data_IF_724168744400
#
_entry.id   IF_724168744400
#
_cell.length_a   1.000
_cell.length_b   1.000
_cell.length_c   1.000
_cell.angle_alpha   90.00
_cell.angle_beta   90.00
_cell.angle_gamma   90.00
#
_symmetry.space_group_name_H-M   'P 1'
#
loop_
_entity.id
_entity.type
_entity.pdbx_description
1 polymer ?
#
# COMPACT_ATOMS: atom_id res chain seq x y z
N UNK A 1 -8.09 2.33 -13.18
CA UNK A 1 -8.66 0.62 -12.63
C UNK A 1 -7.96 0.16 -12.45
N UNK A 2 -6.83 -0.15 -11.26
CA UNK A 2 -5.57 -1.34 -11.19
C UNK A 2 -6.38 -2.89 -10.16
N UNK A 3 -6.65 -3.71 -10.87
CA UNK A 3 -6.34 -5.20 -10.16
C UNK A 3 -5.28 -5.89 -10.07
N UNK A 4 -5.17 -5.86 -8.63
CA UNK A 4 -3.95 -6.71 -8.09
C UNK A 4 -4.86 -8.37 -8.05
N UNK A 5 -4.12 -9.61 -8.43
CA UNK A 5 -5.13 -10.34 -8.31
C UNK A 5 -5.51 -11.19 -7.85
N UNK A 6 -6.74 -11.69 -7.79
CA UNK A 6 -7.64 -12.56 -7.44
C UNK A 6 -7.26 -12.71 -5.73
N UNK A 7 -8.39 -11.38 -5.38
CA UNK A 7 -8.97 -11.75 -3.53
C UNK A 7 -10.15 -11.26 -3.95
N UNK A 8 -10.97 -10.98 -3.14
CA UNK A 8 -12.52 -10.78 -2.91
C UNK A 8 -12.39 -9.08 -3.21
N UNK A 9 -13.25 -8.53 -4.37
CA UNK A 9 -13.54 -7.63 -5.01
C UNK A 9 -13.30 -6.39 -3.83
N UNK A 10 -11.97 -5.67 -3.10
CA UNK A 10 -12.28 -4.57 -2.28
C UNK A 10 -11.07 -3.45 -3.41
N UNK A 11 -11.79 -2.45 -4.48
CA UNK A 11 -11.58 -1.58 -4.88
C UNK A 11 -10.81 -1.05 -3.65
N UNK A 12 -9.76 -0.65 -3.42
CA UNK A 12 -8.68 0.65 -2.79
C UNK A 12 -8.81 1.08 -3.82
N UNK A 13 -9.45 2.06 -4.36
CA UNK A 13 -9.52 3.34 -5.67
C UNK A 13 -8.11 3.86 -5.17
N UNK A 14 -6.93 3.50 -5.88
CA UNK A 14 -5.79 4.13 -5.82
C UNK A 14 -6.38 5.60 -6.35
N UNK A 15 -6.88 6.62 -5.71
CA UNK A 15 -6.91 7.39 -6.30
C UNK A 15 -5.44 7.98 -6.38
N UNK A 16 -5.51 9.07 -6.86
CA UNK A 16 -4.23 9.91 -7.89
C UNK A 16 -3.26 10.65 -6.11
N UNK A 17 -2.85 9.47 -5.64
CA UNK A 17 -2.03 9.64 -4.37
C UNK A 17 -0.42 9.84 -4.34
N UNK A 18 0.14 10.85 -4.20
CA UNK A 18 1.58 11.18 -4.25
C UNK A 18 2.51 9.38 -4.21
N UNK A 19 2.10 8.66 -3.64
CA UNK A 19 2.30 7.09 -3.68
C UNK A 19 1.95 6.57 -5.37
N UNK A 20 0.74 6.89 -6.13
CA UNK A 20 0.21 6.61 -7.60
C UNK A 20 1.70 7.08 -8.57
N UNK A 21 1.80 8.47 -8.00
CA UNK A 21 2.93 9.39 -8.95
C UNK A 21 4.40 8.84 -8.49
N UNK A 22 4.16 8.53 -7.64
CA UNK A 22 5.90 8.07 -7.29
C UNK A 22 5.79 6.73 -8.20
N UNK A 23 5.25 6.03 -7.80
CA UNK A 23 5.60 4.66 -8.43
C UNK A 23 5.36 4.37 -10.00
N UNK A 24 4.51 5.80 -10.77
CA UNK A 24 4.32 5.75 -12.08
C UNK A 24 5.64 6.60 -12.70
N UNK A 25 5.86 7.59 -11.88
CA UNK A 25 7.24 8.86 -11.92
C UNK A 25 8.83 7.63 -12.32
N UNK A 26 8.60 6.27 -11.31
CA UNK A 26 9.69 5.54 -11.52
C UNK A 26 9.46 4.27 -12.28
N UNK A 27 8.48 3.93 -12.95
CA UNK A 27 7.87 2.96 -13.90
C UNK A 27 8.83 3.85 -14.96
N UNK A 28 9.43 2.83 -16.18
CA UNK A 28 9.89 3.50 -17.31
C UNK A 28 8.84 3.17 -18.21
N UNK A 29 8.84 3.53 -19.28
CA UNK A 29 7.58 4.65 -20.22
C UNK A 29 7.57 3.67 -21.37
N UNK A 30 7.58 1.97 -21.08
CA UNK A 30 8.52 1.13 -22.57
C UNK A 30 8.20 -0.37 -21.76
N UNK A 31 7.48 -0.37 -20.33
CA UNK A 31 6.65 -1.86 -20.11
C UNK A 31 5.67 -1.93 -21.04
N UNK A 32 5.70 -2.60 -21.89
CA UNK A 32 4.38 -3.30 -21.92
C UNK A 32 3.72 -3.70 -21.39
N UNK A 33 3.74 -4.25 -20.29
CA UNK A 33 2.75 -5.01 -19.18
C UNK A 33 1.92 -4.37 -18.79
N UNK A 34 0.47 -5.02 -18.63
CA UNK A 34 -0.73 -4.98 -17.83
C UNK A 34 -0.40 -4.28 -16.36
N UNK A 35 1.02 -4.85 -15.69
CA UNK A 35 0.80 -4.78 -14.00
C UNK A 35 1.95 -3.54 -13.88
N UNK A 36 1.41 -2.99 -12.60
CA UNK A 36 2.48 -2.02 -12.11
C UNK A 36 3.70 -2.55 -11.75
N UNK A 37 3.78 -3.71 -11.06
CA UNK A 37 5.09 -4.96 -10.70
C UNK A 37 5.24 -5.42 -11.61
N UNK A 38 5.23 -5.34 -12.76
CA UNK A 38 5.72 -6.26 -14.07
C UNK A 38 7.09 -7.50 -13.60
N UNK A 39 7.19 -8.72 -14.07
CA UNK A 39 8.16 -9.41 -13.32
C UNK A 39 8.37 -10.57 -14.76
N UNK A 40 9.84 -10.75 -15.35
CA UNK A 40 10.13 -11.74 -16.10
C UNK A 40 9.45 -13.16 -16.09
N UNK A 41 9.25 -13.23 -15.24
CA UNK A 41 8.39 -15.30 -14.56
C UNK A 41 7.43 -15.22 -15.94
N UNK A 42 7.11 -16.47 -15.50
CA UNK A 42 6.30 -17.05 -16.44
C UNK A 42 4.64 -16.25 -16.23
N UNK A 43 4.53 -15.59 -15.09
CA UNK A 43 3.09 -14.99 -14.79
C UNK A 43 2.99 -13.38 -15.01
N UNK A 44 3.94 -13.33 -15.86
CA UNK A 44 4.28 -11.68 -16.08
C UNK A 44 4.12 -10.29 -15.04
N UNK A 45 3.87 -10.78 -13.73
CA UNK A 45 3.24 -9.92 -12.61
C UNK A 45 4.66 -10.81 -11.39
N UNK A 46 5.02 -9.62 -10.73
CA UNK A 46 5.48 -10.06 -9.02
C UNK A 46 4.83 -10.86 -8.38
N UNK A 47 5.38 -12.24 -8.36
CA UNK A 47 4.89 -13.26 -6.88
C UNK A 47 5.30 -13.08 -5.99
N UNK A 48 6.42 -13.56 -5.80
CA UNK A 48 7.40 -13.77 -4.69
C UNK A 48 8.16 -12.06 -4.84
N UNK A 49 8.46 -11.50 -3.42
CA UNK A 49 8.98 -10.21 -3.72
C UNK A 49 10.25 -10.58 -2.84
N UNK A 50 10.82 -11.77 -2.39
CA UNK A 50 11.72 -12.35 -1.51
C UNK A 50 13.12 -11.70 -2.25
N UNK A 51 13.63 -11.59 -3.40
CA UNK A 51 14.52 -11.30 -4.10
C UNK A 51 14.68 -10.31 -3.92
N UNK A 52 13.65 -8.86 -4.34
CA UNK A 52 13.77 -7.84 -3.90
C UNK A 52 13.91 -7.65 -2.71
N UNK A 53 13.63 -8.24 -1.93
CA UNK A 53 14.09 -7.73 -0.01
C UNK A 53 14.98 -7.96 0.24
N UNK A 54 15.27 -8.91 -0.39
CA UNK A 54 17.08 -9.75 -0.04
C UNK A 54 17.79 -8.87 -0.96
N UNK A 55 17.81 -8.12 -2.18
CA UNK A 55 18.72 -6.66 -2.44
C UNK A 55 18.47 -5.72 -1.53
N UNK A 56 17.25 -5.27 -1.11
CA UNK A 56 17.29 -3.94 -0.04
C UNK A 56 17.80 -4.00 1.76
N UNK A 57 18.06 -5.21 1.61
CA UNK A 57 18.39 -5.96 2.80
C UNK A 57 20.16 -5.60 2.85
N UNK A 58 20.53 -6.77 1.59
CA UNK A 58 22.10 -6.42 1.32
C UNK A 58 22.57 -5.18 1.26
N UNK A 59 21.66 -4.08 0.31
CA UNK A 59 22.14 -2.71 0.35
C UNK A 59 22.07 -1.76 1.48
N UNK A 60 20.80 -1.49 2.32
CA UNK A 60 20.97 -0.96 3.33
C UNK A 60 21.72 -1.77 4.09
N UNK A 61 22.08 -3.08 5.12
CA UNK A 61 22.39 -3.91 6.06
C UNK A 61 21.08 -3.94 6.82
N UNK A 62 19.99 -3.51 6.97
CA UNK A 62 18.70 -3.73 7.78
C UNK A 62 17.92 -4.54 7.01
N UNK A 63 17.86 -5.63 8.34
CA UNK A 63 16.96 -7.00 7.83
C UNK A 63 15.68 -7.00 8.21
N UNK A 64 14.78 -6.84 7.00
CA UNK A 64 13.20 -6.77 7.27
C UNK A 64 12.09 -7.49 6.72
N UNK A 65 11.11 -7.84 7.43
CA UNK A 65 10.25 -8.72 6.48
C UNK A 65 8.60 -7.66 5.77
N UNK A 66 7.99 -8.10 4.92
CA UNK A 66 7.40 -7.62 4.72
C UNK A 66 6.15 -7.10 5.66
N UNK A 67 5.76 -7.51 6.81
CA UNK A 67 4.98 -7.85 7.55
C UNK A 67 5.47 -6.64 8.51
N UNK A 68 6.90 -6.11 8.67
CA UNK A 68 7.52 -4.82 9.16
C UNK A 68 6.98 -3.62 8.86
N UNK A 69 6.83 -3.69 7.25
CA UNK A 69 6.52 -2.85 6.64
C UNK A 69 5.01 -2.06 6.57
N UNK A 70 4.23 -3.22 6.91
CA UNK A 70 2.85 -2.80 7.14
C UNK A 70 2.81 -2.50 9.12
N UNK A 71 3.48 -3.05 9.96
CA UNK A 71 3.90 -2.45 11.11
C UNK A 71 4.10 -1.31 11.18
N UNK A 72 5.37 -0.86 10.19
CA UNK A 72 5.59 0.52 10.08
C UNK A 72 4.49 1.47 9.97
N UNK A 73 3.79 0.78 8.45
CA UNK A 73 2.63 1.86 7.94
C UNK A 73 1.34 2.06 8.63
N UNK A 74 1.27 0.90 9.61
CA UNK A 74 0.12 1.66 11.33
C UNK A 74 0.61 2.12 11.90
N UNK A 75 2.08 1.88 12.52
CA UNK A 75 2.62 2.60 13.71
C UNK A 75 3.04 4.22 12.94
N UNK A 76 2.95 4.55 12.09
CA UNK A 76 3.24 6.02 11.58
C UNK A 76 1.55 6.70 11.45
N UNK A 77 0.81 5.63 10.90
CA UNK A 77 -0.85 6.18 11.03
C UNK A 77 -1.23 6.58 12.27
N UNK A 78 -0.82 5.68 12.90
CA UNK A 78 -1.52 6.47 14.52
C UNK A 78 -0.84 7.04 15.14
N UNK A 79 0.49 7.40 14.47
CA UNK A 79 1.51 8.72 15.45
C UNK A 79 0.89 9.96 14.82
N UNK A 80 -0.37 9.79 13.94
CA UNK A 80 -0.56 10.84 13.20
C UNK A 80 -2.31 11.20 13.12
N UNK A 81 -2.31 10.48 14.19
CA UNK A 81 -3.86 10.35 14.83
C UNK A 81 -5.08 9.41 13.75
N UNK A 82 -4.93 9.22 12.82
CA UNK A 82 -5.38 8.39 11.50
C UNK A 82 -6.65 7.53 12.59
N UNK A 83 -7.98 7.91 12.61
CA UNK A 83 -8.74 7.03 12.75
C UNK A 83 -8.56 5.52 12.77
N UNK A 84 -8.55 4.57 14.08
CA UNK A 84 -8.65 2.61 14.22
C UNK A 84 -9.24 2.40 12.98
N UNK A 85 -10.43 2.99 12.77
CA UNK A 85 -11.40 2.70 11.37
C UNK A 85 -11.11 2.61 10.36
N UNK A 86 -10.22 3.63 10.11
CA UNK A 86 -9.82 4.36 8.41
C UNK A 86 -8.76 3.92 8.81
N UNK A 87 -7.77 3.31 9.41
CA UNK A 87 -6.64 2.23 9.69
C UNK A 87 -7.16 0.92 9.13
N UNK A 88 -7.89 0.57 10.19
CA UNK A 88 -7.67 -1.02 9.91
C UNK A 88 -8.54 -1.33 8.05
N UNK A 89 -9.23 -0.06 7.66
CA UNK A 89 -10.08 -0.05 6.09
C UNK A 89 -8.65 -0.01 5.42
N UNK A 90 -7.88 0.76 5.33
CA UNK A 90 -5.95 0.64 4.65
C UNK A 90 -5.97 -0.13 4.78
N UNK A 91 -5.57 -0.78 5.92
CA UNK A 91 -4.79 -2.34 5.88
C UNK A 91 -5.37 -3.66 5.18
N UNK A 92 -6.80 -3.42 5.09
CA UNK A 92 -7.54 -4.43 5.00
C UNK A 92 -7.81 -5.19 5.92
N UNK A 93 -7.66 -5.11 7.87
CA UNK A 93 -8.12 -5.71 8.22
C UNK A 93 -9.59 -6.01 8.72
N UNK A 94 -9.77 -7.43 9.11
CA UNK A 94 -11.19 -7.88 9.20
C UNK A 94 -12.06 -7.27 10.30
N UNK A 95 -13.19 -6.32 10.08
CA UNK A 95 -13.50 -5.64 10.93
C UNK A 95 -14.87 -6.77 11.49
N UNK A 96 -15.06 -8.03 11.62
CA UNK A 96 -16.10 -9.15 12.01
C UNK A 96 -16.87 -8.91 13.41
N UNK A 97 -17.03 -7.92 14.15
CA UNK A 97 -17.14 -7.97 15.07
C UNK A 97 -18.09 -6.64 15.73
N UNK A 98 -17.71 -5.65 14.76
CA UNK A 98 -18.38 -4.16 14.72
C UNK A 98 -19.71 -4.02 13.71
N UNK A 99 -20.62 -3.92 14.97
CA UNK A 99 -22.08 -3.49 14.57
C UNK A 99 -22.08 -1.92 13.63
N UNK A 100 -21.38 -1.31 14.23
CA UNK A 100 -20.96 -0.15 14.18
C UNK A 100 -20.82 0.15 12.60
N UNK A 101 -19.90 -1.24 12.08
CA UNK A 101 -18.79 -0.51 10.66
C UNK A 101 -20.36 -1.04 9.93
N UNK A 102 -21.73 -1.57 9.89
CA UNK A 102 -22.30 -1.09 8.98
C UNK A 102 -23.22 0.10 8.53
N UNK A 103 -22.73 0.71 9.52
CA UNK A 103 -23.80 2.10 9.99
C UNK A 103 -22.43 3.31 9.07
N UNK A 104 -21.46 3.13 8.96
CA UNK A 104 -20.50 3.74 8.53
C UNK A 104 -20.58 3.75 7.06
N UNK A 105 -20.87 4.38 6.13
CA UNK A 105 -21.16 4.28 4.92
C UNK A 105 -19.76 4.17 4.17
N UNK A 106 -19.79 2.85 3.24
CA UNK A 106 -18.77 2.49 2.85
C UNK A 106 -17.98 3.72 1.47
N UNK A 107 -17.58 4.73 1.61
CA UNK A 107 -16.78 5.92 0.99
C UNK A 107 -15.61 5.22 1.10
N UNK A 108 -15.38 4.80 -0.06
CA UNK A 108 -14.15 4.94 0.05
C UNK A 108 -12.79 5.96 -0.34
N UNK A 109 -14.07 7.55 -0.76
CA UNK A 109 -13.21 8.55 -1.14
C UNK A 109 -13.23 9.06 0.75
N UNK A 110 -13.56 8.64 1.99
CA UNK A 110 -13.02 8.94 3.53
C UNK A 110 -11.68 8.33 3.73
N UNK A 111 -11.47 7.57 2.88
CA UNK A 111 -9.82 7.19 3.05
C UNK A 111 -9.07 7.70 2.48
N UNK A 112 -9.24 8.57 1.08
CA UNK A 112 -8.29 9.26 0.26
C UNK A 112 -7.32 10.56 1.52
N UNK A 113 -8.49 11.64 1.97
CA UNK A 113 -7.38 12.10 3.05
C UNK A 113 -6.18 11.39 4.09
N UNK A 114 -6.87 10.29 4.90
CA UNK A 114 -5.93 9.36 5.38
C UNK A 114 -5.16 9.17 4.79
N UNK A 115 -4.96 8.44 3.75
CA UNK A 115 -3.74 7.63 2.92
C UNK A 115 -3.06 8.69 2.23
N UNK A 116 -3.36 9.87 1.84
CA UNK A 116 -2.45 11.17 1.46
C UNK A 116 -1.95 11.73 3.43
N UNK A 117 -2.49 11.71 4.25
CA UNK A 117 -1.40 12.21 5.00
C UNK A 117 -0.50 11.11 5.74
N UNK A 118 -0.26 9.82 5.53
CA UNK A 118 0.28 8.88 5.96
C UNK A 118 1.37 9.14 5.12
N UNK A 119 1.49 9.02 3.69
CA UNK A 119 2.38 9.15 1.65
C UNK A 119 2.81 10.60 2.31
N UNK A 120 2.22 11.52 2.71
CA UNK A 120 3.14 12.92 3.01
C UNK A 120 3.87 12.36 4.74
N UNK A 121 3.67 12.27 5.65
CA UNK A 121 4.00 11.48 6.60
C UNK A 121 5.75 10.81 6.06
N UNK A 122 5.71 9.58 5.64
CA UNK A 122 6.43 8.85 5.28
C UNK A 122 7.43 9.46 3.88
N UNK A 123 6.61 10.38 3.50
CA UNK A 123 7.72 10.96 2.31
C UNK A 123 9.11 12.23 3.09
N UNK A 124 8.18 12.69 4.28
CA UNK A 124 9.24 13.56 5.17
C UNK A 124 10.05 12.77 5.77
N UNK A 125 9.59 11.55 6.48
CA UNK A 125 10.68 10.49 7.20
C UNK A 125 11.85 10.15 6.48
N UNK A 126 11.73 10.00 5.16
CA UNK A 126 12.23 8.97 3.71
C UNK A 126 13.08 10.13 3.45
N UNK A 127 12.91 11.71 3.23
CA UNK A 127 13.89 12.81 3.16
C UNK A 127 14.96 12.90 3.73
N UNK A 128 16.35 12.24 3.54
CA UNK A 128 17.31 12.49 4.65
C UNK A 128 18.19 13.33 3.72
#
# INVERSE_FOLDING_TARGET
HFQIGDTPKHTISFYRSICYTIILGKLPDTTDSEYVFADDGKAGYLIEPRRQVQKVTEFSGVIFTLHDLRCTFITIAENIDISAYALKRLVNHKMSSDVTASYIVNHVERLRRPMEQISLKLLQLLKV
#
